data_IF_263453229616
#
_entry.id   IF_263453229616
#
_cell.length_a   1.000
_cell.length_b   1.000
_cell.length_c   1.000
_cell.angle_alpha   90.00
_cell.angle_beta   90.00
_cell.angle_gamma   90.00
#
_symmetry.space_group_name_H-M   'P 1'
#
loop_
_entity.id
_entity.type
_entity.pdbx_description
1 polymer ?
#
# COMPACT_ATOMS: atom_id res chain seq x y z
N UNK A 1 -30.86 20.73 -21.82
CA UNK A 1 -29.75 19.25 -20.86
C UNK A 1 -28.30 19.93 -21.60
N UNK A 2 -27.64 19.87 -20.41
CA UNK A 2 -26.06 20.05 -20.69
C UNK A 2 -25.23 18.89 -20.27
N UNK A 3 -24.36 18.54 -21.07
CA UNK A 3 -23.43 17.30 -21.27
C UNK A 3 -22.42 17.63 -20.32
N UNK A 4 -21.52 17.28 -19.09
CA UNK A 4 -20.73 17.86 -18.70
C UNK A 4 -19.31 16.69 -18.70
N UNK A 5 -18.29 16.62 -19.34
CA UNK A 5 -16.62 16.30 -19.75
C UNK A 5 -16.36 16.62 -18.64
N UNK A 6 -16.05 15.71 -17.51
CA UNK A 6 -15.09 15.70 -16.37
C UNK A 6 -13.40 15.63 -16.75
N UNK A 7 -12.74 16.24 -17.05
CA UNK A 7 -11.10 16.42 -16.95
C UNK A 7 -10.16 15.66 -15.92
N UNK A 8 -10.08 14.45 -15.59
CA UNK A 8 -9.09 14.03 -14.95
C UNK A 8 -7.49 15.06 -14.84
N UNK A 9 -7.47 15.72 -13.83
CA UNK A 9 -6.13 16.20 -13.34
C UNK A 9 -5.59 16.00 -12.35
N UNK A 10 -4.24 15.66 -12.16
CA UNK A 10 -3.33 15.59 -10.92
C UNK A 10 -2.57 16.43 -10.65
N UNK A 11 -2.83 17.38 -9.17
CA UNK A 11 -2.34 18.95 -9.42
C UNK A 11 -0.72 18.09 -8.28
N UNK A 12 -0.55 17.23 -6.96
CA UNK A 12 0.14 16.86 -6.84
C UNK A 12 0.53 15.52 -7.18
N UNK A 13 1.92 15.02 -7.16
CA UNK A 13 1.88 13.55 -7.25
C UNK A 13 3.37 13.63 -6.51
N UNK A 14 3.27 13.22 -5.60
CA UNK A 14 4.24 13.15 -4.23
C UNK A 14 4.74 11.83 -3.97
N UNK A 15 6.43 11.96 -3.88
CA UNK A 15 6.63 10.54 -3.87
C UNK A 15 7.90 10.61 -2.56
N UNK A 16 8.12 9.64 -1.47
CA UNK A 16 8.65 9.96 -0.01
C UNK A 16 10.17 8.72 -0.78
N UNK A 17 10.92 8.64 -1.92
CA UNK A 17 11.86 7.88 -2.36
C UNK A 17 12.36 8.47 -3.84
N UNK A 18 13.63 7.93 -4.45
CA UNK A 18 13.81 7.86 -5.63
C UNK A 18 13.05 8.16 -6.67
N UNK A 19 12.38 9.01 -7.35
CA UNK A 19 11.57 8.88 -8.94
C UNK A 19 10.71 7.46 -9.04
N UNK A 20 9.35 7.87 -7.96
CA UNK A 20 8.46 6.96 -8.51
C UNK A 20 8.02 7.06 -10.09
N UNK A 21 8.47 5.54 -10.79
CA UNK A 21 8.12 5.67 -12.36
C UNK A 21 6.44 5.98 -12.61
N UNK A 22 5.47 5.10 -11.66
CA UNK A 22 4.42 4.92 -11.91
C UNK A 22 3.26 5.55 -10.95
N UNK A 23 2.83 6.72 -11.03
CA UNK A 23 1.46 6.97 -10.32
C UNK A 23 0.65 5.77 -10.19
N UNK A 24 1.08 5.34 -8.85
CA UNK A 24 0.44 4.28 -8.18
C UNK A 24 -1.02 4.43 -7.00
N UNK A 25 -1.55 3.79 -7.04
CA UNK A 25 -2.52 3.50 -5.84
C UNK A 25 -2.33 2.34 -5.52
N UNK A 26 -0.90 2.19 -5.06
CA UNK A 26 -0.14 1.08 -4.21
C UNK A 26 0.67 1.47 -2.75
N UNK A 27 1.08 2.82 -3.16
CA UNK A 27 1.62 3.15 -1.52
C UNK A 27 0.86 4.52 -1.04
N UNK A 28 0.71 4.24 0.13
CA UNK A 28 -0.02 4.87 1.03
C UNK A 28 -0.57 4.17 2.24
N UNK A 29 -1.27 5.41 3.44
CA UNK A 29 -1.96 4.91 4.97
C UNK A 29 -2.78 4.05 4.55
N UNK A 30 -3.36 3.69 3.46
CA UNK A 30 -4.25 2.48 3.45
C UNK A 30 -4.03 1.76 2.99
N UNK A 31 -2.64 1.15 2.13
CA UNK A 31 -2.55 0.51 1.12
C UNK A 31 -1.18 -0.73 1.45
N UNK A 32 -1.33 -1.83 0.60
CA UNK A 32 -0.79 -2.88 0.70
C UNK A 32 0.80 -2.70 0.82
N UNK A 33 1.30 -1.73 0.55
CA UNK A 33 2.57 -1.21 0.34
C UNK A 33 3.33 0.04 1.31
N UNK A 34 4.10 -0.07 2.31
CA UNK A 34 4.14 0.67 3.01
C UNK A 34 4.91 2.06 2.42
N UNK A 35 5.77 2.04 1.66
CA UNK A 35 6.92 2.47 1.17
C UNK A 35 7.08 2.88 -0.34
N UNK A 36 7.25 2.10 -0.90
CA UNK A 36 7.15 1.48 -2.29
C UNK A 36 7.04 0.20 -3.03
N UNK A 37 6.04 -0.14 -4.02
CA UNK A 37 5.76 -1.81 -4.31
C UNK A 37 6.83 -2.51 -4.17
N UNK A 38 8.36 -1.97 -4.58
CA UNK A 38 9.73 -2.37 -4.49
C UNK A 38 10.58 -2.69 -3.38
N UNK A 39 9.71 -2.10 -2.06
CA UNK A 39 11.00 -1.59 -0.95
C UNK A 39 10.14 -3.04 0.00
N UNK A 40 9.27 -3.79 -0.57
CA UNK A 40 9.37 -5.62 0.29
C UNK A 40 8.45 -5.37 1.58
N UNK A 41 8.09 -4.61 2.09
CA UNK A 41 7.26 -3.80 3.24
C UNK A 41 5.95 -4.06 3.16
N UNK A 42 5.41 -4.97 2.97
CA UNK A 42 3.70 -5.39 3.09
C UNK A 42 3.29 -5.22 4.11
N UNK A 43 2.40 -4.21 4.11
CA UNK A 43 0.86 -3.71 4.98
C UNK A 43 -0.21 -5.42 5.30
N UNK A 44 -0.87 -5.70 6.38
CA UNK A 44 -2.03 -6.11 6.82
C UNK A 44 -3.30 -5.79 6.84
N UNK A 45 -4.01 -6.30 6.20
CA UNK A 45 -5.72 -6.44 5.84
C UNK A 45 -6.37 -6.51 6.69
N UNK A 46 -6.87 -5.00 7.04
CA UNK A 46 -7.83 -5.63 8.76
C UNK A 46 -9.38 -6.55 8.17
N UNK A 47 -9.35 -7.54 8.64
CA UNK A 47 -10.60 -8.70 8.68
C UNK A 47 -11.87 -7.98 8.50
N UNK A 48 -12.65 -8.10 7.75
CA UNK A 48 -13.99 -7.74 6.79
C UNK A 48 -13.93 -5.92 7.05
N UNK A 49 -12.49 -4.95 6.74
CA UNK A 49 -12.55 -3.73 6.11
C UNK A 49 -11.63 -4.02 4.93
N UNK A 50 -11.77 -3.32 4.04
CA UNK A 50 -10.98 -3.02 2.88
C UNK A 50 -9.96 -2.08 2.33
N UNK A 51 -9.34 -2.20 3.82
CA UNK A 51 -8.13 -1.60 4.76
C UNK A 51 -6.70 -1.83 5.42
N UNK A 52 -5.52 -1.48 4.78
CA UNK A 52 -4.72 -1.84 5.23
C UNK A 52 -3.61 -1.09 6.42
N UNK A 53 -3.04 -1.69 6.99
CA UNK A 53 -2.07 -1.28 8.19
C UNK A 53 -0.75 -1.52 8.02
N UNK A 54 0.26 -1.16 8.53
CA UNK A 54 1.24 -1.34 8.79
C UNK A 54 1.76 -2.50 9.93
N UNK A 55 2.03 -3.15 9.56
CA UNK A 55 2.47 -4.21 11.14
C UNK A 55 3.65 -5.20 10.45
N UNK A 56 4.50 -5.42 11.53
CA UNK A 56 5.75 -5.92 11.03
C UNK A 56 5.64 -7.43 11.76
N UNK A 57 4.43 -7.25 12.70
CA UNK A 57 4.59 -8.99 13.50
C UNK A 57 3.11 -9.50 12.53
N UNK A 58 2.84 -10.64 12.59
CA UNK A 58 1.54 -11.30 12.62
C UNK A 58 0.96 -11.47 13.34
N UNK A 59 -1.06 -10.93 13.88
CA UNK A 59 -1.04 -10.68 14.36
C UNK A 59 -1.74 -12.02 14.69
N UNK A 60 -1.91 -12.86 16.11
CA UNK A 60 -2.76 -13.97 16.68
C UNK A 60 -3.92 -15.10 15.94
N UNK A 61 -4.32 -15.61 15.46
CA UNK A 61 -5.15 -16.11 14.65
C UNK A 61 -5.39 -15.40 13.36
N UNK A 62 -4.55 -14.51 13.15
CA UNK A 62 -4.46 -14.16 12.04
C UNK A 62 -4.37 -14.78 10.46
N UNK A 63 -5.58 -15.21 9.39
CA UNK A 63 -5.67 -15.45 8.23
C UNK A 63 -6.62 -15.02 7.19
N UNK A 64 -6.51 -13.56 6.67
CA UNK A 64 -6.81 -13.17 5.74
C UNK A 64 -6.29 -13.63 4.45
N UNK A 65 -6.81 -13.76 3.06
CA UNK A 65 -6.77 -14.37 2.09
C UNK A 65 -5.60 -13.47 1.62
N UNK A 66 -4.98 -13.97 0.79
CA UNK A 66 -3.61 -13.05 0.12
C UNK A 66 -3.03 -11.77 1.30
N UNK A 67 -3.14 -12.14 2.44
CA UNK A 67 -2.48 -11.02 3.15
C UNK A 67 -1.65 -11.73 4.57
N UNK A 68 -1.94 -12.88 4.65
CA UNK A 68 -1.00 -14.07 5.43
C UNK A 68 0.23 -14.05 5.77
N UNK A 69 0.96 -13.43 5.00
CA UNK A 69 2.62 -13.38 5.36
C UNK A 69 2.95 -13.62 6.55
N UNK A 70 4.06 -14.13 7.22
CA UNK A 70 4.92 -14.27 8.36
C UNK A 70 5.26 -12.70 8.86
N UNK A 71 5.99 -12.86 9.57
CA UNK A 71 6.41 -11.58 10.20
C UNK A 71 7.25 -11.05 9.18
N UNK A 72 7.79 -9.89 9.59
CA UNK A 72 8.57 -9.28 8.25
C UNK A 72 9.49 -8.54 9.14
N UNK A 73 10.70 -8.78 9.04
CA UNK A 73 12.04 -8.33 9.29
C UNK A 73 12.51 -7.14 8.65
N UNK A 74 12.26 -6.23 9.11
CA UNK A 74 13.12 -4.84 8.31
C UNK A 74 14.41 -4.82 8.25
N UNK A 75 15.23 -5.45 9.06
CA UNK A 75 16.67 -5.64 8.87
C UNK A 75 16.88 -6.04 7.44
N UNK A 76 15.91 -7.34 6.89
CA UNK A 76 16.39 -8.26 5.94
C UNK A 76 15.67 -7.61 4.72
N UNK A 77 14.99 -6.37 4.88
CA UNK A 77 14.37 -6.20 3.59
C UNK A 77 14.98 -4.99 2.42
N UNK A 78 15.31 -5.71 1.84
CA UNK A 78 16.24 -4.99 0.25
C UNK A 78 15.59 -3.72 -0.14
N UNK A 79 16.77 -2.66 0.13
CA UNK A 79 16.50 -1.18 -1.11
C UNK A 79 16.10 -1.02 -2.22
#
# INVERSE_FOLDING_TARGET
NKVFTPHLFVLTATADGPGIVYLSSLVGYHRHYGCHIDCGFVGQCKPNILHYYPALLKPIDYNVQGCNHEDVDVHQLTK
#
